data_IF_817735213470
#
_entry.id   IF_817735213470
#
_cell.length_a   1.000
_cell.length_b   1.000
_cell.length_c   1.000
_cell.angle_alpha   90.00
_cell.angle_beta   90.00
_cell.angle_gamma   90.00
#
_symmetry.space_group_name_H-M   'P 1'
#
loop_
_entity.id
_entity.type
_entity.pdbx_description
1 polymer ?
#
# COMPACT_ATOMS: atom_id res chain seq x y z
N UNK A 1 7.32 -14.78 -12.35
CA UNK A 1 7.32 -13.73 -11.33
C UNK A 1 7.06 -13.95 -10.18
N UNK A 2 7.71 -14.15 -9.48
CA UNK A 2 7.65 -14.08 -7.66
C UNK A 2 7.73 -12.78 -7.26
N UNK A 3 6.66 -11.94 -7.42
CA UNK A 3 6.99 -10.40 -7.53
C UNK A 3 5.79 -9.71 -6.54
N UNK A 4 5.88 -9.92 -5.39
CA UNK A 4 4.35 -9.23 -4.03
C UNK A 4 3.36 -9.88 -4.89
N UNK A 5 2.68 -10.92 -3.72
CA UNK A 5 1.47 -11.29 -3.71
C UNK A 5 0.64 -10.05 -3.19
N UNK A 6 0.15 -9.18 -4.25
CA UNK A 6 0.06 -7.97 -3.92
C UNK A 6 -2.16 -8.30 -4.48
N UNK A 7 -3.01 -7.50 -3.43
CA UNK A 7 -4.33 -7.61 -4.09
C UNK A 7 -4.81 -6.66 -4.93
N UNK A 8 -3.76 -5.72 -4.50
CA UNK A 8 -4.05 -4.07 -5.42
C UNK A 8 -2.64 -3.50 -5.59
N UNK A 9 -2.45 -2.91 -7.23
CA UNK A 9 -1.12 -2.48 -7.58
C UNK A 9 -1.86 -1.28 -8.32
N UNK A 10 -0.69 -0.23 -7.94
CA UNK A 10 -0.81 1.48 -8.76
C UNK A 10 0.12 1.78 -9.45
N UNK A 11 -0.03 2.00 -10.67
CA UNK A 11 1.13 2.59 -11.50
C UNK A 11 0.75 4.30 -11.32
N UNK A 12 1.90 5.07 -10.93
CA UNK A 12 2.05 6.30 -10.92
C UNK A 12 3.04 6.60 -11.88
N UNK A 13 2.74 7.68 -12.66
CA UNK A 13 3.31 8.33 -13.51
C UNK A 13 2.79 9.52 -14.29
N UNK A 14 4.03 10.30 -14.62
CA UNK A 14 4.14 11.69 -15.11
C UNK A 14 3.20 11.90 -16.35
N UNK A 15 3.21 11.26 -17.46
CA UNK A 15 2.76 11.06 -18.77
C UNK A 15 1.06 10.30 -18.59
N UNK A 16 0.67 10.84 -19.33
CA UNK A 16 -0.81 10.60 -19.69
C UNK A 16 -0.38 8.77 -20.44
N UNK A 17 -1.59 8.60 -19.45
CA UNK A 17 -1.72 6.76 -19.78
C UNK A 17 -1.88 6.46 -21.27
N UNK A 18 -1.52 5.55 -21.97
CA UNK A 18 -1.66 5.03 -23.50
C UNK A 18 -3.24 3.99 -23.07
N UNK A 19 -3.68 3.99 -24.50
CA UNK A 19 -5.05 3.22 -24.28
C UNK A 19 -5.02 1.73 -24.15
N UNK A 20 -3.86 1.12 -24.53
CA UNK A 20 -3.70 -0.35 -24.16
C UNK A 20 -3.09 -0.32 -22.55
N UNK A 21 -2.58 0.57 -22.04
CA UNK A 21 -2.33 0.46 -20.46
C UNK A 21 -3.97 1.30 -19.70
N UNK A 22 -4.79 1.38 -20.09
CA UNK A 22 -5.98 1.61 -19.86
C UNK A 22 -6.64 0.35 -19.73
N UNK A 23 -6.50 -0.34 -20.78
CA UNK A 23 -7.24 -1.26 -21.13
C UNK A 23 -6.69 -2.81 -19.93
N UNK A 24 -5.75 -2.83 -19.89
CA UNK A 24 -4.76 -3.66 -19.48
C UNK A 24 -5.39 -3.18 -17.52
N UNK A 25 -5.44 -2.16 -17.36
CA UNK A 25 -5.97 -1.73 -16.07
C UNK A 25 -7.65 -2.34 -15.78
N UNK A 26 -8.10 -1.95 -16.39
CA UNK A 26 -9.66 -2.44 -16.92
C UNK A 26 -9.49 -3.96 -16.58
N UNK A 27 -9.39 -4.50 -17.11
CA UNK A 27 -9.22 -6.38 -17.43
C UNK A 27 -8.40 -6.74 -16.51
N UNK A 28 -7.99 -5.99 -15.45
CA UNK A 28 -7.12 -6.84 -14.14
C UNK A 28 -8.26 -6.77 -13.30
N UNK A 29 -9.61 -6.34 -13.26
CA UNK A 29 -10.63 -6.23 -12.60
C UNK A 29 -10.97 -5.89 -11.16
N UNK A 30 -11.71 -6.51 -10.39
CA UNK A 30 -11.95 -5.52 -9.19
C UNK A 30 -11.23 -6.84 -7.90
N UNK A 31 -10.70 -6.11 -6.72
CA UNK A 31 -11.11 -6.93 -5.40
C UNK A 31 -12.12 -6.36 -4.71
N UNK A 32 -12.44 -7.50 -4.50
CA UNK A 32 -13.33 -7.53 -2.90
C UNK A 32 -13.18 -7.22 -1.84
N UNK A 33 -13.29 -6.55 -0.90
CA UNK A 33 -12.95 -6.19 0.31
C UNK A 33 -13.66 -7.21 1.32
N UNK A 34 -13.41 -8.00 2.05
CA UNK A 34 -13.78 -8.75 3.25
C UNK A 34 -14.34 -8.34 4.09
N UNK A 35 -15.50 -7.73 4.75
CA UNK A 35 -15.78 -7.56 5.71
C UNK A 35 -16.93 -6.36 5.12
N UNK A 36 -16.74 -5.01 4.51
CA UNK A 36 -17.79 -4.42 4.13
C UNK A 36 -18.11 -4.24 2.23
N UNK A 37 -17.66 -5.52 1.77
CA UNK A 37 -18.13 -5.70 0.55
C UNK A 37 -18.19 -4.64 -0.57
N UNK A 38 -16.83 -3.60 -0.61
CA UNK A 38 -16.72 -2.99 -1.25
C UNK A 38 -15.99 -3.06 -2.56
N UNK A 39 -15.92 -3.08 -3.99
CA UNK A 39 -15.48 -3.41 -4.90
C UNK A 39 -14.28 -2.07 -5.15
N UNK A 40 -13.20 -2.64 -5.48
CA UNK A 40 -11.91 -1.51 -5.74
C UNK A 40 -11.00 -1.96 -7.33
N UNK A 41 -10.83 -1.53 -7.64
CA UNK A 41 -10.05 -2.19 -9.11
C UNK A 41 -8.44 -2.39 -8.66
N UNK A 42 -8.39 -3.47 -9.03
CA UNK A 42 -6.98 -4.57 -8.75
C UNK A 42 -5.56 -3.76 -9.61
N UNK A 43 -6.09 -3.21 -10.51
CA UNK A 43 -4.65 -2.09 -11.17
C UNK A 43 -5.26 -0.60 -11.11
N UNK A 44 -4.86 -0.19 -11.11
CA UNK A 44 -5.45 1.80 -11.11
C UNK A 44 -3.66 2.35 -11.84
N UNK A 45 -4.38 2.86 -12.59
CA UNK A 45 -3.40 4.20 -13.01
C UNK A 45 -3.24 5.69 -13.14
N UNK A 46 -2.78 6.45 -12.11
CA UNK A 46 -2.79 7.54 -11.85
C UNK A 46 -1.75 8.36 -12.64
N UNK A 47 -1.92 9.68 -12.47
CA UNK A 47 -1.17 10.57 -13.07
C UNK A 47 -0.97 11.41 -11.99
N UNK A 48 0.69 12.19 -11.65
CA UNK A 48 0.70 13.27 -10.85
C UNK A 48 -0.15 14.43 -10.81
N UNK A 49 -0.63 14.92 -11.74
CA UNK A 49 -1.25 15.49 -11.74
C UNK A 49 -2.89 15.18 -11.16
N UNK A 50 -3.42 14.27 -11.69
CA UNK A 50 -4.59 13.81 -11.72
C UNK A 50 -4.28 13.60 -9.05
N UNK A 51 -3.45 13.10 -8.86
CA UNK A 51 -3.24 13.26 -7.35
C UNK A 51 -3.03 14.63 -7.14
N UNK A 52 -2.58 15.66 -7.51
CA UNK A 52 -2.48 17.21 -7.60
C UNK A 52 -3.87 17.53 -7.22
N UNK A 53 -4.84 16.86 -8.46
CA UNK A 53 -6.27 17.52 -8.44
C UNK A 53 -7.06 16.84 -7.55
N UNK A 54 -6.53 16.32 -6.49
CA UNK A 54 -7.04 15.49 -5.49
C UNK A 54 -7.60 14.10 -5.65
N UNK A 55 -7.94 13.41 -6.85
CA UNK A 55 -7.58 11.82 -7.50
C UNK A 55 -6.80 10.93 -6.33
N UNK A 56 -7.57 10.63 -5.38
CA UNK A 56 -6.96 9.36 -4.65
C UNK A 56 -7.26 8.27 -5.20
N UNK A 57 -5.64 7.31 -4.26
CA UNK A 57 -5.80 5.80 -4.75
C UNK A 57 -6.91 5.49 -4.32
N UNK A 58 -7.75 4.43 -5.25
CA UNK A 58 -9.13 3.81 -4.10
C UNK A 58 -8.72 2.72 -3.95
N UNK A 59 -8.86 2.43 -2.46
CA UNK A 59 -8.40 0.94 -1.92
C UNK A 59 -9.55 1.29 -0.78
N UNK A 60 -9.59 -0.12 -0.22
CA UNK A 60 -10.25 -0.22 1.14
C UNK A 60 -9.67 0.34 2.25
N UNK A 61 -10.78 1.46 2.75
CA UNK A 61 -10.57 2.31 3.69
C UNK A 61 -10.58 1.80 5.06
N UNK A 62 -11.73 0.66 5.56
CA UNK A 62 -11.94 0.33 6.17
C UNK A 62 -10.87 -0.69 7.17
N UNK A 63 -9.84 -1.40 6.01
CA UNK A 63 -8.42 -1.85 7.30
C UNK A 63 -7.56 -0.71 7.53
N UNK A 64 -7.97 0.49 8.04
CA UNK A 64 -7.28 1.59 8.47
C UNK A 64 -6.44 0.80 9.24
N UNK A 65 -4.94 1.09 9.38
CA UNK A 65 -4.02 0.74 10.14
C UNK A 65 -4.28 -0.69 11.26
N UNK A 66 -4.16 -2.01 10.34
CA UNK A 66 -3.88 -3.30 11.14
C UNK A 66 -2.27 -2.88 11.95
N UNK A 67 -2.71 -2.15 12.84
CA UNK A 67 -1.26 -1.94 13.73
C UNK A 67 -0.25 -2.75 13.23
N UNK A 68 0.77 -2.93 12.33
CA UNK A 68 2.13 -3.65 12.49
C UNK A 68 2.55 -3.75 13.93
N UNK A 69 2.83 -5.07 14.07
CA UNK A 69 3.33 -5.49 15.55
C UNK A 69 4.18 -4.96 15.90
N UNK A 70 4.08 -4.31 17.12
CA UNK A 70 4.98 -2.77 17.63
C UNK A 70 5.95 -3.32 17.94
N UNK A 71 7.38 -3.32 17.53
CA UNK A 71 8.40 -3.50 17.89
C UNK A 71 8.60 -4.01 19.14
N UNK A 72 8.98 -4.89 19.59
CA UNK A 72 9.47 -5.29 20.58
C UNK A 72 10.80 -4.24 21.92
N UNK A 73 10.66 -3.92 22.74
CA UNK A 73 11.30 -2.69 23.96
C UNK A 73 12.73 -3.60 23.76
N UNK A 74 13.38 -2.76 22.95
CA UNK A 74 15.22 -3.55 23.78
C UNK A 74 15.12 -3.77 25.46
N UNK A 75 16.00 -4.80 25.59
CA UNK A 75 16.66 -4.71 26.59
C UNK A 75 17.79 -3.70 26.91
N UNK A 76 17.81 -3.17 27.82
CA UNK A 76 19.03 -2.32 28.23
C UNK A 76 19.95 -3.44 28.68
N UNK A 77 21.33 -3.77 28.42
CA UNK A 77 21.99 -4.28 29.51
C UNK A 77 22.17 -3.36 30.27
N UNK A 78 21.98 -4.48 31.43
CA UNK A 78 21.90 -3.77 32.63
C UNK A 78 23.71 -3.38 33.11
N UNK A 79 23.71 -1.82 32.77
CA UNK A 79 25.19 -1.91 33.11
C UNK A 79 25.30 -2.07 34.88
N UNK A 80 26.27 -3.33 34.96
CA UNK A 80 26.77 -3.43 36.17
C UNK A 80 28.25 -2.86 36.28
N UNK A 81 28.11 -1.12 36.73
CA UNK A 81 29.13 -0.18 37.36
C UNK A 81 30.30 -1.48 38.01
N UNK A 82 31.39 -1.88 37.73
CA UNK A 82 32.49 -2.42 38.70
C UNK A 82 32.96 -0.62 38.97
N UNK A 83 32.54 -1.10 40.19
CA UNK A 83 33.08 0.18 41.33
C UNK A 83 34.70 -0.31 41.32
N UNK A 84 35.66 0.58 41.32
CA UNK A 84 36.95 0.26 42.01
C UNK A 84 36.62 0.19 43.41
N UNK A 85 37.98 -0.89 43.91
CA UNK A 85 38.92 -0.57 44.86
C UNK A 85 40.17 -1.42 44.94
#
# INVERSE_FOLDING_TARGET
MDKAQAEIGVLLTMQEPTKPMREAAASAGFYTSPGWNTKHPRLQILTVRELLDRRGIDYPSGAANVTLKKAPKAVKPSGEGEELL
#
